data_IF_365642543700
#
_entry.id   IF_365642543700
#
_cell.length_a   1.000
_cell.length_b   1.000
_cell.length_c   1.000
_cell.angle_alpha   90.00
_cell.angle_beta   90.00
_cell.angle_gamma   90.00
#
_symmetry.space_group_name_H-M   'P 1'
#
loop_
_entity.id
_entity.type
_entity.pdbx_description
1 polymer ?
#
# COMPACT_ATOMS: atom_id res chain seq x y z
N UNK A 1 -15.56 -23.71 -5.26
CA UNK A 1 -16.21 -23.01 -5.83
C UNK A 1 -15.34 -21.42 -6.88
N UNK A 2 -14.39 -21.43 -6.35
CA UNK A 2 -13.55 -20.66 -7.71
C UNK A 2 -13.31 -21.17 -8.74
N UNK A 3 -13.36 -22.49 -8.55
CA UNK A 3 -12.59 -23.24 -9.40
C UNK A 3 -13.76 -23.68 -10.61
N UNK A 4 -15.23 -23.74 -10.59
CA UNK A 4 -16.27 -23.95 -11.08
C UNK A 4 -16.57 -21.99 -11.92
N UNK A 5 -16.54 -21.22 -10.76
CA UNK A 5 -16.43 -19.79 -11.66
C UNK A 5 -15.11 -19.72 -12.87
N UNK A 6 -14.05 -19.79 -12.21
CA UNK A 6 -13.47 -20.21 -13.51
C UNK A 6 -13.27 -21.07 -14.88
N UNK A 7 -14.15 -21.72 -14.70
CA UNK A 7 -14.19 -22.78 -15.98
C UNK A 7 -15.12 -22.09 -16.77
N UNK A 8 -16.79 -21.10 -16.23
CA UNK A 8 -17.37 -20.44 -16.84
C UNK A 8 -17.18 -19.20 -17.10
N UNK A 9 -15.94 -18.79 -17.04
CA UNK A 9 -15.72 -17.19 -17.45
C UNK A 9 -14.80 -18.06 -18.80
N UNK A 10 -13.71 -18.97 -18.62
CA UNK A 10 -13.40 -19.29 -20.07
C UNK A 10 -14.55 -19.67 -21.11
N UNK A 11 -15.73 -20.17 -20.96
CA UNK A 11 -17.31 -20.43 -21.98
C UNK A 11 -17.60 -18.62 -22.53
N UNK A 12 -17.29 -17.82 -22.12
CA UNK A 12 -18.16 -16.07 -22.14
C UNK A 12 -17.09 -15.79 -23.56
N UNK A 13 -17.81 -14.43 -23.98
CA UNK A 13 -16.97 -14.03 -25.04
C UNK A 13 -16.42 -12.57 -24.13
N UNK A 14 -15.53 -11.94 -24.93
CA UNK A 14 -14.67 -11.02 -24.61
C UNK A 14 -15.49 -9.71 -23.98
N UNK A 15 -16.74 -9.84 -24.97
CA UNK A 15 -18.00 -8.83 -24.32
C UNK A 15 -19.14 -9.19 -23.20
N UNK A 16 -19.09 -10.39 -23.21
CA UNK A 16 -19.66 -10.80 -22.02
C UNK A 16 -18.63 -10.64 -20.56
N UNK A 17 -17.35 -10.92 -21.01
CA UNK A 17 -16.53 -10.63 -20.00
C UNK A 17 -16.20 -9.23 -19.62
N UNK A 18 -16.03 -8.10 -20.31
CA UNK A 18 -15.96 -6.63 -20.32
C UNK A 18 -17.39 -6.11 -19.53
N UNK A 19 -18.69 -6.77 -20.00
CA UNK A 19 -19.67 -6.82 -18.61
C UNK A 19 -19.45 -6.88 -17.46
N UNK A 20 -19.24 -7.87 -17.42
CA UNK A 20 -18.89 -8.89 -16.36
C UNK A 20 -17.74 -8.23 -15.14
N UNK A 21 -17.03 -7.59 -15.80
CA UNK A 21 -15.64 -6.97 -15.19
C UNK A 21 -16.66 -5.62 -14.76
N UNK A 22 -17.09 -4.81 -15.52
CA UNK A 22 -17.78 -3.63 -15.23
C UNK A 22 -18.70 -3.73 -14.09
N UNK A 23 -19.26 -5.12 -14.03
CA UNK A 23 -20.86 -5.35 -13.33
C UNK A 23 -20.12 -4.72 -11.62
N UNK A 24 -18.64 -6.14 -11.70
CA UNK A 24 -17.89 -6.26 -10.41
C UNK A 24 -17.50 -5.41 -10.38
N UNK A 25 -16.76 -3.79 -11.00
CA UNK A 25 -16.30 -2.51 -10.65
C UNK A 25 -17.29 -1.97 -9.72
N UNK A 26 -18.54 -1.42 -10.44
CA UNK A 26 -19.81 -0.90 -9.61
C UNK A 26 -19.74 -1.85 -8.44
N UNK A 27 -19.61 -2.61 -8.02
CA UNK A 27 -20.32 -3.12 -6.80
C UNK A 27 -19.43 -2.87 -5.65
N UNK A 28 -18.19 -3.01 -5.70
CA UNK A 28 -17.37 -2.67 -5.27
C UNK A 28 -16.07 -1.95 -5.57
N UNK A 29 -15.80 -0.54 -4.12
CA UNK A 29 -14.72 0.63 -4.33
C UNK A 29 -13.53 -0.63 -4.95
N UNK A 30 -12.91 -1.25 -4.11
CA UNK A 30 -11.58 -1.96 -4.31
C UNK A 30 -11.94 -2.99 -5.45
N UNK A 31 -12.35 -2.76 -6.22
CA UNK A 31 -12.66 -3.85 -7.54
C UNK A 31 -12.28 -2.86 -8.95
N UNK A 32 -13.46 -1.26 -8.44
CA UNK A 32 -12.91 -0.11 -9.37
C UNK A 32 -11.49 0.46 -9.12
N UNK A 33 -11.01 0.56 -7.94
CA UNK A 33 -9.21 0.66 -7.65
C UNK A 33 -8.40 -0.11 -8.38
N UNK A 34 -8.80 -1.57 -7.96
CA UNK A 34 -7.84 -2.72 -9.00
C UNK A 34 -7.42 -2.59 -10.08
N UNK A 35 -8.88 -2.26 -11.02
CA UNK A 35 -9.06 -2.23 -12.56
C UNK A 35 -8.44 -1.11 -12.91
N UNK A 36 -8.62 0.44 -12.12
CA UNK A 36 -8.30 1.34 -12.37
C UNK A 36 -6.50 1.05 -12.63
N UNK A 37 -6.23 0.93 -11.30
CA UNK A 37 -4.81 -0.18 -11.69
C UNK A 37 -4.23 -0.72 -12.88
N UNK A 38 -4.73 -2.17 -13.07
CA UNK A 38 -4.92 -3.23 -14.47
C UNK A 38 -4.09 -1.84 -15.59
N UNK A 39 -5.34 -1.23 -15.90
CA UNK A 39 -5.63 -0.42 -17.39
C UNK A 39 -4.95 0.70 -17.54
N UNK A 40 -4.65 1.42 -16.42
CA UNK A 40 -3.95 2.40 -16.63
C UNK A 40 -2.92 3.28 -15.96
N UNK A 41 -2.58 2.56 -14.96
CA UNK A 41 -1.36 2.94 -13.97
C UNK A 41 -0.04 1.42 -13.97
N UNK A 42 -0.44 0.60 -14.49
CA UNK A 42 0.45 -0.65 -14.21
C UNK A 42 1.85 -0.54 -15.02
N UNK A 43 1.46 0.21 -16.58
CA UNK A 43 2.50 0.22 -17.09
C UNK A 43 3.49 1.53 -16.93
N UNK A 44 3.43 2.16 -15.79
CA UNK A 44 4.15 3.22 -15.19
C UNK A 44 4.14 3.79 -13.61
N UNK A 45 4.79 2.48 -12.81
CA UNK A 45 4.87 2.21 -11.61
C UNK A 45 5.29 3.28 -11.10
N UNK A 46 6.34 3.97 -11.66
CA UNK A 46 6.90 5.70 -10.76
C UNK A 46 5.98 6.11 -10.48
N UNK A 47 4.71 6.51 -11.29
CA UNK A 47 3.89 7.47 -11.21
C UNK A 47 2.67 6.87 -10.20
N UNK A 48 2.35 5.92 -10.20
CA UNK A 48 1.67 4.90 -9.26
C UNK A 48 2.01 5.40 -7.98
N UNK A 49 3.16 4.93 -7.52
CA UNK A 49 3.97 5.17 -6.36
C UNK A 49 4.02 6.59 -5.80
N UNK A 50 4.34 8.06 -6.38
CA UNK A 50 3.88 9.19 -6.35
C UNK A 50 2.50 9.62 -5.94
N UNK A 51 1.72 8.74 -7.01
CA UNK A 51 0.16 8.96 -6.29
C UNK A 51 0.16 8.74 -4.86
N UNK A 52 0.34 7.59 -4.48
CA UNK A 52 -0.02 6.86 -3.29
C UNK A 52 0.95 7.80 -2.27
N UNK A 53 2.08 7.59 -2.66
CA UNK A 53 2.89 8.44 -0.80
C UNK A 53 2.16 10.16 -1.40
N UNK A 54 1.52 10.65 -2.49
CA UNK A 54 1.01 12.06 -2.31
C UNK A 54 -0.32 11.96 -1.42
N UNK A 55 -1.29 10.67 -1.70
CA UNK A 55 -2.18 10.29 -0.51
C UNK A 55 -1.89 10.11 1.11
N UNK A 56 -1.03 9.10 1.24
CA UNK A 56 -0.50 9.11 2.19
C UNK A 56 -0.01 10.51 2.56
N UNK A 57 0.29 11.67 2.44
CA UNK A 57 0.63 12.69 2.98
C UNK A 57 -0.36 14.02 3.56
N UNK A 58 -1.70 13.57 2.66
CA UNK A 58 -2.87 14.28 2.58
C UNK A 58 -3.56 13.33 3.87
N UNK A 59 -3.40 12.22 4.03
CA UNK A 59 -3.94 11.12 5.38
C UNK A 59 -3.29 11.69 6.54
N UNK A 60 -1.91 11.98 6.48
CA UNK A 60 -1.15 11.99 8.03
C UNK A 60 -1.56 13.09 8.41
N UNK A 61 -1.70 14.39 7.27
CA UNK A 61 -1.84 15.88 7.47
C UNK A 61 -3.22 15.89 8.19
N UNK A 62 -4.37 14.91 8.05
CA UNK A 62 -5.72 15.13 8.21
C UNK A 62 -5.75 13.72 9.55
N UNK A 63 -4.88 13.91 10.24
CA UNK A 63 -4.80 12.62 11.55
C UNK A 63 -5.28 13.94 12.70
N UNK A 64 -6.57 14.12 12.99
CA UNK A 64 -6.91 13.97 14.22
C UNK A 64 -5.52 13.44 15.51
N UNK A 65 -4.80 14.70 16.27
CA UNK A 65 -3.90 14.82 17.36
C UNK A 65 -4.49 15.06 18.28
N UNK A 66 -5.32 15.46 18.53
CA UNK A 66 -6.43 15.60 20.04
C UNK A 66 -6.23 14.43 21.29
N UNK A 67 -5.86 13.44 20.67
CA UNK A 67 -5.38 12.38 21.29
C UNK A 67 -4.66 11.21 20.57
N UNK A 68 -3.94 10.46 21.13
CA UNK A 68 -3.28 8.98 20.82
C UNK A 68 -4.31 8.34 20.41
N UNK A 69 -5.62 7.62 20.95
CA UNK A 69 -6.66 6.88 20.67
C UNK A 69 -6.70 7.81 18.79
N UNK A 70 -7.19 8.77 18.36
CA UNK A 70 -7.35 9.68 17.20
C UNK A 70 -6.10 8.78 16.15
N UNK A 71 -5.01 9.08 16.48
CA UNK A 71 -3.58 8.93 15.86
C UNK A 71 -3.88 7.43 15.74
N UNK A 72 -3.94 6.78 16.89
CA UNK A 72 -3.87 4.94 16.77
C UNK A 72 -4.64 4.63 15.49
N UNK A 73 -5.86 5.29 15.69
CA UNK A 73 -7.23 5.00 14.40
C UNK A 73 -6.76 5.38 13.01
N UNK A 74 -6.44 6.76 13.19
CA UNK A 74 -5.87 6.91 11.60
C UNK A 74 -4.66 6.26 10.88
N UNK A 75 -3.18 6.21 11.85
CA UNK A 75 -2.52 5.66 11.44
C UNK A 75 -2.73 4.10 10.35
N UNK A 76 -3.76 3.54 11.65
CA UNK A 76 -4.37 1.67 11.10
C UNK A 76 -4.72 2.11 9.94
N UNK A 77 -5.36 3.07 9.76
CA UNK A 77 -6.29 3.13 8.56
C UNK A 77 -5.32 3.36 7.34
N UNK A 78 -4.20 4.25 7.41
CA UNK A 78 -3.47 4.80 6.46
C UNK A 78 -2.61 3.52 6.23
N UNK A 79 -1.96 2.97 7.02
CA UNK A 79 -1.01 1.43 6.99
C UNK A 79 -1.77 0.68 6.06
N UNK A 80 -3.43 0.46 6.54
CA UNK A 80 -4.46 -0.84 5.85
C UNK A 80 -4.55 -0.05 4.39
N UNK A 81 -4.56 1.16 3.71
CA UNK A 81 -5.00 1.64 2.44
C UNK A 81 -3.50 1.65 1.36
N UNK A 82 -2.43 1.54 2.50
CA UNK A 82 -0.90 1.55 1.90
C UNK A 82 -0.86 -0.04 1.40
N UNK A 83 -1.08 -0.74 2.36
CA UNK A 83 -0.86 -2.15 2.06
C UNK A 83 -1.97 -2.35 1.26
N UNK A 84 -3.30 -1.82 1.19
CA UNK A 84 -4.49 -2.25 -0.29
C UNK A 84 -3.91 -2.04 -1.78
N UNK A 85 -3.03 -0.49 -1.59
CA UNK A 85 -2.48 -0.50 -3.16
C UNK A 85 -0.99 -0.99 -3.33
N UNK A 86 -0.39 -1.31 -2.34
CA UNK A 86 0.49 -2.73 -2.66
C UNK A 86 -0.13 -3.85 -3.11
N UNK A 87 -1.13 -4.21 -2.40
CA UNK A 87 -1.81 -5.76 -3.43
C UNK A 87 -2.00 -5.62 -4.50
N UNK A 88 -2.39 -4.77 -5.00
CA UNK A 88 -3.16 -3.81 -6.45
C UNK A 88 -1.39 -4.41 -7.39
N UNK A 89 -0.48 -3.55 -6.56
CA UNK A 89 0.84 -3.87 -7.98
C UNK A 89 1.46 -5.08 -7.74
N UNK A 90 1.76 -5.78 -6.50
CA UNK A 90 2.14 -6.99 -6.31
C UNK A 90 3.59 -6.90 -7.12
N UNK A 91 4.36 -5.86 -7.03
CA UNK A 91 6.37 -5.29 -7.20
C UNK A 91 6.14 -5.41 -5.40
N UNK A 92 7.99 -6.17 -5.84
CA UNK A 92 8.08 -6.22 -4.70
C UNK A 92 8.76 -4.80 -4.28
N UNK A 93 9.85 -3.73 -5.37
CA UNK A 93 10.46 -2.72 -4.87
C UNK A 93 8.76 -1.53 -4.43
N UNK A 94 7.65 -1.33 -5.10
CA UNK A 94 6.52 -1.02 -4.76
C UNK A 94 6.64 -0.93 -3.43
N UNK A 95 6.26 -2.45 -2.80
CA UNK A 95 5.86 -2.59 -1.62
C UNK A 95 7.08 -1.84 -0.31
N UNK A 96 8.11 -2.42 -0.92
CA UNK A 96 9.60 -1.38 0.39
C UNK A 96 9.22 -0.11 -0.09
N UNK A 97 9.50 1.12 -0.95
CA UNK A 97 9.09 1.92 -0.86
C UNK A 97 7.94 2.55 -0.49
N UNK A 98 6.99 2.24 -0.39
CA UNK A 98 5.85 2.44 -0.08
C UNK A 98 5.43 2.75 1.53
N UNK A 99 5.63 1.49 1.72
CA UNK A 99 5.87 1.29 3.35
C UNK A 99 6.95 1.98 4.06
N UNK A 100 8.46 2.05 3.40
CA UNK A 100 9.74 2.95 3.78
C UNK A 100 9.29 4.52 3.95
N UNK A 101 8.56 4.87 3.01
CA UNK A 101 7.71 6.33 2.85
C UNK A 101 6.60 6.57 3.82
N UNK A 102 5.81 5.05 4.28
CA UNK A 102 4.92 5.01 5.76
C UNK A 102 5.71 5.59 6.56
N UNK A 103 6.33 4.73 6.45
CA UNK A 103 7.53 4.62 8.03
C UNK A 103 8.31 6.17 8.33
N UNK A 104 8.33 6.70 7.02
CA UNK A 104 9.44 8.02 7.39
C UNK A 104 8.10 9.26 7.83
N UNK A 105 6.78 9.03 7.48
CA UNK A 105 6.10 10.17 7.77
C UNK A 105 5.63 10.00 9.20
N UNK A 106 5.00 8.60 9.47
CA UNK A 106 4.85 7.63 10.61
C UNK A 106 5.80 8.55 12.20
N UNK A 107 7.06 8.45 11.54
CA UNK A 107 8.35 8.89 12.25
C UNK A 107 8.35 10.38 12.63
N UNK A 108 8.14 10.68 11.64
CA UNK A 108 8.06 12.58 11.47
C UNK A 108 6.86 13.36 12.04
N UNK A 109 6.23 12.62 12.26
CA UNK A 109 4.99 13.27 12.94
C UNK A 109 4.80 13.61 14.24
N UNK A 110 4.15 14.32 14.75
CA UNK A 110 4.19 15.40 15.55
C UNK A 110 2.22 15.09 16.24
N UNK A 111 1.81 14.60 17.23
CA UNK A 111 2.86 14.37 18.71
C UNK A 111 4.02 13.17 18.60
N UNK A 112 5.17 12.68 18.63
CA UNK A 112 6.02 11.64 18.53
C UNK A 112 5.16 10.57 19.07
N UNK A 113 5.66 9.65 17.94
CA UNK A 113 5.17 8.16 18.31
C UNK A 113 6.02 7.60 19.94
N UNK A 114 7.18 8.58 20.02
CA UNK A 114 7.63 7.35 20.90
C UNK A 114 7.23 7.76 22.31
N UNK A 115 6.38 8.84 22.47
CA UNK A 115 4.52 8.72 23.16
C UNK A 115 4.23 7.71 23.76
N UNK A 116 3.92 6.36 22.50
CA UNK A 116 3.23 5.49 22.76
C UNK A 116 3.26 4.30 22.21
N UNK A 117 3.81 3.34 23.05
CA UNK A 117 3.92 1.94 22.43
C UNK A 117 3.47 0.89 21.45
N UNK A 118 2.17 1.35 21.45
CA UNK A 118 1.92 0.89 20.32
C UNK A 118 1.82 1.45 19.34
N UNK A 119 2.45 2.51 19.27
CA UNK A 119 2.59 3.00 17.69
C UNK A 119 4.10 3.10 16.96
N UNK A 120 4.97 3.46 18.46
CA UNK A 120 6.18 2.49 18.67
C UNK A 120 6.40 1.31 17.72
N UNK A 121 5.91 0.00 18.78
CA UNK A 121 6.04 -1.24 18.24
C UNK A 121 4.97 -1.52 16.66
N UNK A 122 4.32 -0.57 15.98
CA UNK A 122 3.77 -0.38 14.92
C UNK A 122 5.06 -0.16 13.71
N UNK A 123 5.69 0.62 14.09
CA UNK A 123 6.43 1.39 13.11
C UNK A 123 8.05 0.26 13.33
N UNK A 124 8.20 -0.50 14.36
CA UNK A 124 9.38 -1.09 15.07
C UNK A 124 8.75 -2.81 13.78
N UNK A 125 7.91 -3.03 14.20
CA UNK A 125 7.68 -4.44 13.39
C UNK A 125 7.24 -4.00 11.48
N UNK A 126 7.02 -2.51 10.94
CA UNK A 126 6.93 -2.39 9.83
C UNK A 126 8.55 -2.35 9.22
N UNK A 127 9.51 -1.72 9.99
CA UNK A 127 10.63 -1.88 10.08
C UNK A 127 11.74 -3.31 9.84
N UNK A 128 10.56 -3.90 10.38
CA UNK A 128 11.40 -5.35 10.39
C UNK A 128 11.32 -6.34 9.33
N UNK A 129 9.84 -6.16 8.95
CA UNK A 129 9.53 -5.91 7.41
C UNK A 129 9.51 -6.59 6.76
N UNK A 130 10.10 -4.69 6.56
CA UNK A 130 11.09 -4.00 5.39
C UNK A 130 12.19 -4.55 5.05
N UNK A 131 13.26 -4.70 5.95
CA UNK A 131 14.35 -5.17 6.65
C UNK A 131 14.03 -6.97 5.33
N UNK A 132 13.40 -7.51 5.92
CA UNK A 132 13.40 -8.63 5.11
C UNK A 132 12.80 -8.90 4.08
N UNK A 133 12.46 -7.86 3.38
CA UNK A 133 11.57 -7.58 2.00
C UNK A 133 12.77 -7.03 1.17
N UNK A 134 13.72 -6.47 1.53
CA UNK A 134 15.29 -5.94 0.89
C UNK A 134 16.04 -7.14 0.79
N UNK A 135 16.03 -7.78 1.36
CA UNK A 135 16.74 -9.12 1.36
C UNK A 135 16.34 -10.27 0.22
N UNK A 136 15.07 -9.92 -0.25
CA UNK A 136 14.63 -10.67 -1.55
C UNK A 136 14.82 -10.09 -2.57
N UNK A 137 15.32 -8.61 -2.69
CA UNK A 137 15.49 -7.94 -3.96
C UNK A 137 16.87 -8.08 -4.37
N UNK A 138 17.47 -7.61 -5.85
CA UNK A 138 18.77 -7.23 -5.92
C UNK A 138 19.76 -6.69 -5.14
N UNK A 139 20.79 -7.24 -5.64
CA UNK A 139 22.05 -6.62 -4.65
C UNK A 139 21.93 -5.23 -4.65
N UNK A 140 22.01 -4.28 -5.82
CA UNK A 140 22.08 -3.16 -6.23
C UNK A 140 20.81 -1.97 -5.38
N UNK A 141 19.51 -2.80 -5.43
CA UNK A 141 18.47 -2.48 -4.22
C UNK A 141 18.73 -2.44 -3.40
N UNK A 142 19.59 -3.32 -2.87
CA UNK A 142 19.21 -3.99 -1.13
C UNK A 142 20.26 -2.98 -0.78
N UNK A 143 21.75 -2.45 -1.74
CA UNK A 143 22.06 -1.29 -0.93
C UNK A 143 21.70 0.00 -0.90
N UNK A 144 21.05 0.12 -1.66
CA UNK A 144 19.98 1.60 -2.01
C UNK A 144 18.75 1.96 -0.89
N UNK A 145 18.25 0.92 -0.61
CA UNK A 145 17.27 0.68 0.55
C UNK A 145 17.72 0.52 1.77
N UNK A 146 18.69 0.11 2.40
CA UNK A 146 19.74 0.22 3.21
C UNK A 146 20.17 1.61 3.74
N UNK A 147 20.40 2.10 3.00
CA UNK A 147 20.86 3.48 2.90
C UNK A 147 19.98 4.49 3.67
N UNK A 148 18.49 3.79 2.79
CA UNK A 148 17.27 4.84 3.38
C UNK A 148 17.13 4.70 4.63
N UNK A 149 16.93 3.03 5.01
CA UNK A 149 17.09 2.60 6.43
C UNK A 149 17.48 2.78 7.58
N UNK A 150 18.79 3.48 7.47
CA UNK A 150 20.00 3.84 8.53
C UNK A 150 19.46 5.34 8.64
N UNK A 151 18.86 6.34 7.59
CA UNK A 151 18.83 7.77 7.26
C UNK A 151 17.46 7.57 7.93
N UNK A 152 16.76 6.62 8.59
CA UNK A 152 15.28 6.97 9.30
C UNK A 152 15.64 6.92 10.77
#
# INVERSE_FOLDING_TARGET
TVANIRKELKHKSNEELAELCLRLSMFKKENKELLTYLLFEADYEAGYIETIKAEIDEQFEQINTNSFFYIKKSVRKILRNTKKYIRYSLNKETEVELLLYFCKKLKAMTPSISRNTTLTNLYDRNIIAIKKKVKNLHEDLQYDYNLELEGL
#
